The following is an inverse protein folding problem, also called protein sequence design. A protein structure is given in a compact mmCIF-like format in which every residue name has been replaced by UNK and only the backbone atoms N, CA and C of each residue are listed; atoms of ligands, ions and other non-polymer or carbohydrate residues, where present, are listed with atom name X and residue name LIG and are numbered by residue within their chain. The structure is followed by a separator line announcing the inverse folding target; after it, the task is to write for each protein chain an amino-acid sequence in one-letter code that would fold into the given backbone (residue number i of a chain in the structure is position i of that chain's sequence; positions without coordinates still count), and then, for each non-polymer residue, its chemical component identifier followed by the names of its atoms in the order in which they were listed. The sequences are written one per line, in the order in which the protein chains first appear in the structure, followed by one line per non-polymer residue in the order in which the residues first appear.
data_IF_192220431671
#
_entry.id   IF_192220431671
#
_cell.length_a   1.000
_cell.length_b   1.000
_cell.length_c   1.000
_cell.angle_alpha   90.00
_cell.angle_beta   90.00
_cell.angle_gamma   90.00
#
_symmetry.space_group_name_H-M   'P 1'
#
loop_
_entity.id
_entity.type
_entity.pdbx_description
1 polymer ?
#
# COMPACT_ATOMS: atom_id res chain seq x y z
N UNK A 1 20.44 -57.99 -4.23
CA UNK A 1 19.83 -56.36 -4.42
C UNK A 1 20.23 -56.01 -2.99
N UNK A 2 21.08 -55.18 -3.25
CA UNK A 2 22.06 -54.87 -1.92
C UNK A 2 20.89 -53.73 -1.07
N UNK A 3 20.62 -54.05 0.41
CA UNK A 3 19.24 -53.20 0.42
C UNK A 3 20.28 -52.24 1.85
N UNK A 4 21.65 -51.92 1.74
CA UNK A 4 22.55 -50.95 2.13
C UNK A 4 22.27 -50.10 0.77
N UNK A 5 22.72 -50.29 -0.40
CA UNK A 5 22.72 -49.71 -1.72
C UNK A 5 21.68 -48.81 -1.40
N UNK A 6 20.18 -49.24 -1.29
CA UNK A 6 18.93 -48.41 -1.67
C UNK A 6 19.15 -47.56 -0.06
N UNK A 7 19.19 -47.91 0.62
CA UNK A 7 19.34 -46.87 2.19
C UNK A 7 20.08 -45.86 1.91
N UNK A 8 21.26 -45.87 1.75
CA UNK A 8 21.75 -45.00 0.25
C UNK A 8 21.52 -43.89 -0.38
N UNK A 9 21.27 -44.90 -1.46
CA UNK A 9 19.67 -43.46 -2.24
C UNK A 9 19.31 -42.95 -1.90
N UNK A 10 18.21 -43.35 -0.70
CA UNK A 10 17.20 -42.87 -0.01
C UNK A 10 17.41 -41.70 0.56
N UNK A 11 18.70 -41.66 1.32
CA UNK A 11 19.59 -40.78 2.55
C UNK A 11 19.98 -40.01 1.49
N UNK A 12 20.32 -40.21 0.03
CA UNK A 12 20.93 -39.15 -0.49
C UNK A 12 19.82 -38.02 -1.51
N UNK A 13 18.72 -38.60 -1.95
CA UNK A 13 17.59 -38.31 -2.59
C UNK A 13 16.63 -37.44 -1.55
N UNK A 14 16.73 -37.91 -0.03
CA UNK A 14 16.01 -37.14 0.80
C UNK A 14 17.03 -35.80 1.18
N UNK A 15 17.96 -35.72 1.50
CA UNK A 15 19.35 -34.84 1.44
C UNK A 15 18.90 -33.57 0.26
N UNK A 16 19.08 -34.34 -1.10
CA UNK A 16 18.89 -33.15 -1.95
C UNK A 16 17.50 -32.54 -2.84
N UNK A 17 16.27 -33.19 -2.25
CA UNK A 17 15.07 -32.54 -1.77
C UNK A 17 14.97 -31.71 -1.09
N UNK A 18 15.66 -31.62 0.23
CA UNK A 18 15.48 -30.83 1.55
C UNK A 18 16.38 -29.53 0.95
N UNK A 19 17.53 -29.90 0.62
CA UNK A 19 18.77 -28.66 -0.12
C UNK A 19 17.95 -27.92 -1.20
N UNK A 20 17.51 -28.53 -2.17
CA UNK A 20 16.12 -28.33 -3.02
C UNK A 20 15.14 -27.28 -2.98
N UNK A 21 14.47 -27.52 -1.57
CA UNK A 21 13.50 -27.39 -1.59
C UNK A 21 13.88 -25.68 -0.29
N UNK A 22 14.84 -26.09 0.31
CA UNK A 22 15.48 -24.62 1.17
C UNK A 22 16.18 -23.89 0.43
N UNK A 23 16.88 -24.02 -0.82
CA UNK A 23 16.90 -22.88 -1.75
C UNK A 23 16.13 -22.11 -2.22
N UNK A 24 15.08 -22.98 -3.01
CA UNK A 24 13.79 -22.67 -3.56
C UNK A 24 12.67 -21.96 -2.42
N UNK A 25 12.78 -21.98 -1.53
CA UNK A 25 11.97 -21.46 -0.56
C UNK A 25 12.83 -20.13 -0.13
N UNK A 26 13.93 -19.98 -0.01
CA UNK A 26 14.69 -18.93 0.20
C UNK A 26 14.23 -18.33 -1.06
N UNK A 27 14.92 -18.11 -2.77
CA UNK A 27 14.77 -17.63 -3.57
C UNK A 27 13.27 -16.91 -3.59
N UNK A 28 12.24 -18.45 -3.28
CA UNK A 28 11.06 -17.37 -3.34
C UNK A 28 10.38 -16.58 -2.38
N UNK A 29 10.82 -16.58 -0.94
CA UNK A 29 10.48 -15.52 -0.41
C UNK A 29 11.17 -14.47 0.04
N UNK A 30 12.31 -14.92 -0.48
CA UNK A 30 13.26 -13.27 -0.89
C UNK A 30 12.52 -12.34 -2.28
N UNK A 31 11.90 -13.18 -3.14
CA UNK A 31 11.76 -12.46 -3.99
C UNK A 31 9.88 -11.89 -3.25
N UNK A 32 9.44 -12.62 -2.91
CA UNK A 32 7.97 -12.11 -2.12
C UNK A 32 8.00 -11.65 -1.63
N UNK A 33 9.21 -11.28 -0.54
CA UNK A 33 9.31 -9.73 0.07
C UNK A 33 9.95 -8.90 -0.26
N UNK A 34 10.41 -8.84 -1.46
CA UNK A 34 10.01 -7.58 -1.97
C UNK A 34 9.39 -7.10 -3.14
N UNK A 35 8.69 -8.02 -3.35
CA UNK A 35 7.27 -7.95 -4.14
C UNK A 35 6.35 -7.38 -3.13
N UNK A 36 6.30 -7.61 -1.64
CA UNK A 36 5.61 -7.34 -1.27
C UNK A 36 5.60 -5.72 -0.45
N UNK A 37 7.35 -5.60 -0.01
CA UNK A 37 7.75 -4.66 0.27
C UNK A 37 7.16 -2.92 -0.59
N UNK A 38 7.65 -3.41 -1.96
CA UNK A 38 7.39 -2.61 -2.91
C UNK A 38 5.45 -2.19 -3.23
N UNK A 39 4.73 -3.36 -3.08
CA UNK A 39 3.21 -3.09 -3.33
C UNK A 39 2.75 -2.21 -1.93
N UNK A 40 3.19 -2.66 -0.32
CA UNK A 40 3.05 -1.78 0.41
C UNK A 40 3.52 -0.41 0.39
N UNK A 41 4.53 -0.45 0.29
CA UNK A 41 5.37 1.39 -0.24
C UNK A 41 4.20 1.91 -1.49
N UNK A 42 3.80 1.31 -2.12
CA UNK A 42 3.08 1.79 -3.41
C UNK A 42 1.79 2.63 -2.73
N UNK A 43 0.81 1.41 -2.07
CA UNK A 43 -0.62 1.81 -1.64
C UNK A 43 0.10 2.69 -0.64
N UNK A 44 0.80 2.81 0.39
CA UNK A 44 1.11 3.97 1.53
C UNK A 44 0.80 5.26 0.71
N UNK A 45 1.73 5.45 -0.65
CA UNK A 45 1.85 6.97 -0.75
C UNK A 45 0.90 7.22 -2.26
N UNK A 46 0.45 6.37 -2.99
CA UNK A 46 -0.53 6.64 -4.27
C UNK A 46 -1.34 7.99 -3.41
N UNK A 47 -1.82 7.82 -2.36
CA UNK A 47 -3.01 9.02 -1.95
C UNK A 47 -2.37 9.93 -2.54
N UNK A 48 -0.87 10.21 -1.09
CA UNK A 48 -0.03 11.51 -1.15
C UNK A 48 -0.07 11.80 -2.25
N UNK A 49 0.18 11.22 -3.49
CA UNK A 49 0.68 11.62 -4.88
C UNK A 49 -0.46 12.19 -5.42
N UNK A 50 -1.50 11.10 -5.38
CA UNK A 50 -3.07 12.00 -5.88
C UNK A 50 -3.43 13.41 -5.36
N UNK A 51 -3.79 13.36 -4.14
CA UNK A 51 -3.26 14.67 -3.39
C UNK A 51 -2.50 15.92 -4.24
N UNK A 52 -1.17 15.43 -3.79
CA UNK A 52 -0.83 16.87 -4.56
C UNK A 52 -0.70 16.68 -6.51
N UNK A 53 -1.23 16.02 -6.78
CA UNK A 53 -1.79 16.32 -8.31
C UNK A 53 -2.68 17.20 -8.69
N UNK A 54 -3.70 16.70 -7.43
CA UNK A 54 -5.11 17.12 -7.85
C UNK A 54 -4.94 18.89 -6.96
N UNK A 55 -4.48 18.97 -6.15
CA UNK A 55 -3.94 20.32 -5.58
C UNK A 55 -2.87 21.14 -6.13
N UNK A 56 -2.27 20.86 -6.96
CA UNK A 56 -1.61 21.31 -8.15
C UNK A 56 -2.35 22.28 -9.20
N UNK A 57 -3.31 21.19 -9.75
CA UNK A 57 -4.04 21.38 -10.58
C UNK A 57 -4.69 22.48 -10.35
N UNK A 58 -5.58 22.55 -9.10
CA UNK A 58 -6.67 23.14 -8.49
C UNK A 58 -5.68 24.62 -8.11
N UNK A 59 -4.67 24.92 -7.79
CA UNK A 59 -3.27 26.18 -8.04
C UNK A 59 -3.14 26.62 -9.07
N UNK A 60 -3.61 25.92 -9.64
CA UNK A 60 -3.44 26.63 -11.33
C UNK A 60 -4.37 27.20 -12.04
N UNK A 61 -5.68 26.84 -11.42
CA UNK A 61 -7.03 27.36 -11.74
C UNK A 61 -7.56 28.35 -10.90
N UNK A 62 -7.66 27.99 -9.62
CA UNK A 62 -8.11 29.34 -8.75
C UNK A 62 -7.55 30.40 -8.86
N UNK A 63 -7.80 31.44 -8.61
CA UNK A 63 -7.61 32.71 -8.16
C UNK A 63 -7.61 32.87 -6.57
N UNK A 64 -8.02 32.74 -6.10
CA UNK A 64 -8.50 32.58 -4.71
C UNK A 64 -7.16 32.06 -3.74
N UNK A 65 -6.80 33.69 -2.77
CA UNK A 65 -5.49 34.05 -2.18
C UNK A 65 -5.60 32.40 -0.91
N UNK A 66 -6.88 32.87 -0.29
CA UNK A 66 -6.89 31.35 0.82
C UNK A 66 -7.25 29.83 0.66
N UNK A 67 -7.48 29.73 -0.93
CA UNK A 67 -7.15 28.59 -1.54
C UNK A 67 -5.94 27.83 -1.86
N UNK A 68 -5.18 29.08 -2.19
CA UNK A 68 -4.26 28.85 -2.55
C UNK A 68 -3.11 28.85 -1.41
N UNK A 69 -3.20 29.46 -0.30
CA UNK A 69 -2.48 29.53 1.35
C UNK A 69 -2.59 27.61 2.04
N UNK A 70 -4.07 27.27 2.03
CA UNK A 70 -4.14 26.08 2.04
C UNK A 70 -3.44 24.58 1.19
N UNK A 71 -3.47 25.28 0.26
CA UNK A 71 -3.02 24.10 -1.02
C UNK A 71 -1.36 24.23 -0.89
N UNK A 72 -1.08 25.44 -0.68
CA UNK A 72 0.71 25.34 -0.44
C UNK A 72 0.79 24.28 1.28
N UNK A 73 -0.04 24.59 2.31
CA UNK A 73 0.12 24.07 3.68
C UNK A 73 0.05 22.86 3.66
N UNK A 74 -1.01 22.59 2.40
CA UNK A 74 -0.71 20.84 2.08
C UNK A 74 0.21 19.91 1.65
N UNK A 75 0.81 20.69 0.71
CA UNK A 75 1.82 20.90 -0.22
C UNK A 75 3.25 20.38 0.71
N UNK A 76 3.48 21.21 1.74
CA UNK A 76 4.48 21.24 2.91
C UNK A 76 4.43 20.24 3.69
N UNK A 77 3.29 19.89 3.98
CA UNK A 77 2.74 18.80 4.28
C UNK A 77 3.39 17.29 4.15
N UNK A 78 3.34 17.43 2.55
CA UNK A 78 3.47 16.25 2.08
C UNK A 78 5.15 15.77 2.04
N UNK A 79 5.68 17.37 1.69
CA UNK A 79 7.37 17.12 0.85
C UNK A 79 8.26 16.95 2.86
N UNK A 80 6.99 17.32 4.09
CA UNK A 80 7.64 17.16 5.16
C UNK A 80 7.55 15.32 5.46
N UNK A 81 6.39 14.63 5.10
CA UNK A 81 6.34 13.27 5.02
C UNK A 81 7.20 12.27 4.75
N UNK A 82 7.96 11.72 6.14
CA UNK A 82 9.33 10.76 5.60
C UNK A 82 8.28 9.67 4.74
N UNK A 83 9.44 9.30 3.90
CA UNK A 83 9.02 8.00 2.94
C UNK A 83 9.97 6.98 3.41
N UNK A 84 10.93 6.60 4.23
CA UNK A 84 11.71 5.66 4.74
C UNK A 84 10.41 4.34 5.55
N UNK A 85 10.78 3.23 5.55
CA UNK A 85 10.56 2.28 5.79
C UNK A 85 10.92 2.24 7.57
N UNK A 86 11.04 3.05 8.46
CA UNK A 86 11.92 2.87 9.93
C UNK A 86 10.63 3.42 10.35
N UNK A 87 10.39 1.93 11.79
CA UNK A 87 9.22 1.67 12.63
C UNK A 87 8.72 2.65 12.85
N UNK A 88 9.78 3.92 13.31
CA UNK A 88 9.13 5.41 14.15
C UNK A 88 8.37 6.19 13.17
N UNK A 89 8.77 6.48 11.61
CA UNK A 89 8.59 6.99 10.73
C UNK A 89 7.02 6.78 10.27
N UNK A 90 7.16 5.20 10.80
CA UNK A 90 5.39 4.84 10.20
C UNK A 90 4.66 6.03 11.19
N UNK A 91 4.51 5.38 11.81
CA UNK A 91 3.27 6.54 13.24
C UNK A 91 3.18 8.01 12.49
N UNK A 92 4.98 8.74 12.16
CA UNK A 92 4.62 10.16 12.06
C UNK A 92 4.27 10.05 10.64
N UNK A 93 4.36 8.73 9.60
CA UNK A 93 3.15 9.07 8.61
C UNK A 93 2.03 9.51 8.63
N UNK A 94 1.13 7.80 9.25
CA UNK A 94 -0.18 7.90 9.95
C UNK A 94 -0.92 8.73 10.10
N UNK A 95 -0.03 9.71 11.23
CA UNK A 95 -0.32 10.65 11.84
C UNK A 95 -0.63 12.09 10.96
N UNK A 96 0.42 12.48 9.86
CA UNK A 96 0.28 13.57 8.96
C UNK A 96 -0.42 13.08 8.17
N UNK A 97 -0.75 11.57 7.21
CA UNK A 97 -1.74 11.27 6.59
C UNK A 97 -3.17 11.94 7.01
N UNK A 98 -3.85 11.50 8.18
CA UNK A 98 -4.92 11.50 8.63
C UNK A 98 -5.58 13.66 8.83
N UNK A 99 -4.05 14.37 8.76
CA UNK A 99 -4.29 15.93 8.94
C UNK A 99 -3.96 16.26 7.52
N UNK A 100 -3.48 15.76 6.34
CA UNK A 100 -3.36 16.04 4.96
C UNK A 100 -4.93 15.57 4.77
N UNK A 101 -5.49 14.19 4.50
CA UNK A 101 -6.77 14.26 4.73
C UNK A 101 -7.91 14.91 4.73
N UNK A 102 -7.81 15.82 5.50
CA UNK A 102 -8.94 16.72 6.67
C UNK A 102 -8.36 18.04 6.10
N UNK A 103 -7.05 18.23 5.63
CA UNK A 103 -6.55 19.72 5.30
C UNK A 103 -7.69 19.69 3.19
N UNK A 104 -7.26 18.11 2.98
CA UNK A 104 -7.81 18.05 1.62
C UNK A 104 -8.98 18.41 1.03
N UNK A 105 -9.92 17.69 2.43
CA UNK A 105 -11.21 17.78 1.94
C UNK A 105 -12.21 18.96 2.21
N UNK A 106 -11.31 19.94 3.25
CA UNK A 106 -11.38 21.52 3.48
C UNK A 106 -11.43 22.35 2.24
N UNK A 107 -10.15 21.99 1.16
CA UNK A 107 -10.01 22.44 0.02
C UNK A 107 -11.36 22.14 -1.35
N UNK A 108 -11.43 20.99 -0.95
CA UNK A 108 -12.16 20.28 -2.15
C UNK A 108 -13.82 21.09 -1.76
N UNK A 109 -14.15 21.49 -0.35
CA UNK A 109 -15.43 21.91 0.19
C UNK A 109 -14.75 23.83 -0.72
N UNK A 110 -13.98 24.03 -0.42
CA UNK A 110 -13.84 25.57 -0.84
C UNK A 110 -14.07 25.48 -2.18
N UNK A 111 -13.28 24.91 -2.90
CA UNK A 111 -13.15 25.00 -4.23
C UNK A 111 -14.26 24.29 -5.02
N UNK A 112 -15.28 23.45 -4.33
CA UNK A 112 -17.20 23.52 -4.89
C UNK A 112 -17.84 24.58 -4.21
N UNK A 113 -17.73 25.14 -3.42
CA UNK A 113 -18.41 26.76 -3.04
C UNK A 113 -17.93 27.67 -4.01
N UNK A 114 -16.65 27.29 -4.71
CA UNK A 114 -16.20 28.84 -5.39
C UNK A 114 -16.59 28.71 -7.07
N UNK A 115 -16.68 27.47 -7.45
CA UNK A 115 -17.22 27.31 -8.69
C UNK A 115 -18.89 27.05 -9.03
N UNK A 116 -19.47 27.82 -9.67
CA UNK A 116 -20.81 28.09 -9.77
C UNK A 116 -21.61 26.89 -9.60
N UNK A 117 -22.78 26.00 -9.15
CA UNK A 117 -23.47 25.21 -9.50
C UNK A 117 -24.73 25.87 -10.15
N UNK A 118 -23.58 25.33 -11.77
CA UNK A 118 -24.55 24.79 -12.91
C UNK A 118 -24.48 23.27 -13.43
N UNK A 119 -23.60 22.15 -12.50
CA UNK A 119 -24.00 21.11 -12.04
C UNK A 119 -23.96 20.34 -10.99
N UNK A 120 -24.89 19.41 -10.11
CA UNK A 120 -24.55 18.94 -8.87
C UNK A 120 -23.59 17.65 -8.96
N UNK A 121 -22.15 17.75 -10.08
CA UNK A 121 -21.47 16.67 -10.05
C UNK A 121 -19.97 17.81 -9.34
N UNK A 122 -20.23 17.96 -8.37
CA UNK A 122 -18.65 18.96 -7.39
C UNK A 122 -17.43 17.72 -7.32
N UNK A 123 -16.46 17.92 -7.04
CA UNK A 123 -15.47 16.84 -6.86
C UNK A 123 -15.33 16.53 -5.25
N UNK A 124 -16.04 15.22 -5.04
CA UNK A 124 -16.29 14.87 -3.31
C UNK A 124 -14.90 14.01 -3.11
N UNK A 125 -14.77 13.77 -1.92
CA UNK A 125 -13.05 13.46 -1.11
C UNK A 125 -13.36 11.71 -1.72
N UNK A 126 -14.90 11.40 -1.41
CA UNK A 126 -15.28 10.09 -1.73
C UNK A 126 -15.19 8.97 -3.27
N UNK A 127 -15.36 10.58 -4.36
CA UNK A 127 -15.20 10.30 -5.36
C UNK A 127 -13.13 10.11 -5.67
N UNK A 128 -12.60 10.81 -5.39
CA UNK A 128 -11.11 10.79 -5.42
C UNK A 128 -10.46 9.78 -4.23
N UNK A 129 -10.94 8.99 -3.35
CA UNK A 129 -10.91 7.76 -2.66
C UNK A 129 -10.76 6.67 -3.05
N UNK A 130 -12.19 6.58 -3.89
CA UNK A 130 -12.75 5.46 -4.94
C UNK A 130 -11.75 5.24 -6.02
N UNK A 131 -11.46 6.45 -6.33
CA UNK A 131 -10.41 6.60 -7.85
C UNK A 131 -8.72 5.38 -7.42
N UNK A 132 -8.42 6.19 -6.08
CA UNK A 132 -6.99 5.70 -5.27
C UNK A 132 -7.39 4.11 -5.40
N UNK A 133 -8.50 3.43 -4.43
CA UNK A 133 -8.73 1.97 -3.99
C UNK A 133 -8.61 1.56 -5.25
N UNK A 134 -9.32 1.54 -6.40
CA UNK A 134 -9.31 0.95 -7.98
C UNK A 134 -7.69 0.44 -8.36
N UNK A 135 -7.16 2.09 -7.77
CA UNK A 135 -5.44 2.13 -8.67
C UNK A 135 -4.75 1.56 -7.95
N UNK A 136 -4.69 1.64 -6.18
CA UNK A 136 -3.76 0.57 -5.27
C UNK A 136 -3.96 -0.74 -5.36
N UNK A 137 -5.42 -1.42 -5.94
CA UNK A 137 -5.81 -2.56 -5.92
C UNK A 137 -6.21 -2.36 -4.50
N UNK A 138 -7.14 -3.58 -3.90
CA UNK A 138 -7.58 -3.55 -2.78
C UNK A 138 -6.26 -4.65 -2.03
N UNK A 139 -5.63 -4.43 -1.72
CA UNK A 139 -5.10 -5.77 -0.46
C UNK A 139 -6.66 -5.73 0.34
N UNK A 140 -6.50 -7.16 0.51
CA UNK A 140 -7.15 -7.67 1.36
C UNK A 140 -5.82 -7.22 2.57
N UNK A 141 -5.50 -6.35 3.38
CA UNK A 141 -4.93 -6.30 4.37
C UNK A 141 -5.01 -7.77 5.49
N UNK A 142 -4.56 -8.78 5.22
CA UNK A 142 -4.83 -9.70 6.20
C UNK A 142 -4.67 -8.84 7.59
N UNK A 143 -5.42 -8.47 7.90
CA UNK A 143 -5.68 -8.44 9.74
C UNK A 143 -4.01 -8.24 10.41
N UNK A 144 -2.90 -7.49 10.56
CA UNK A 144 -2.46 -7.16 11.69
C UNK A 144 -3.52 -7.01 12.68
N UNK A 145 -4.58 -7.78 13.30
CA UNK A 145 -5.09 -8.03 14.51
C UNK A 145 -4.55 -9.10 14.66
N UNK A 146 -3.72 -9.05 16.06
CA UNK A 146 -3.23 -9.69 17.22
C UNK A 146 -5.37 -10.79 17.61
N UNK A 147 -4.72 -11.81 17.22
CA UNK A 147 -6.26 -12.91 17.59
C UNK A 147 -6.50 -13.24 16.39
N UNK A 148 -6.20 -13.91 15.34
CA UNK A 148 -7.10 -15.32 15.17
C UNK A 148 -5.84 -16.73 15.04
N UNK A 149 -5.28 -17.17 15.92
CA UNK A 149 -4.82 -18.30 15.51
C UNK A 149 -5.64 -19.35 15.42
N UNK A 150 -6.30 -19.34 14.25
CA UNK A 150 -7.10 -20.91 13.65
C UNK A 150 -7.76 -20.62 12.12
N UNK A 151 -7.15 -21.28 11.19
CA UNK A 151 -7.86 -21.62 9.70
C UNK A 151 -6.54 -20.99 9.32
N UNK A 152 -5.62 -21.34 8.92
CA UNK A 152 -4.90 -21.69 8.29
C UNK A 152 -4.88 -23.40 7.66
N UNK A 153 -5.57 -24.16 7.31
CA UNK A 153 -5.58 -25.48 6.54
C UNK A 153 -5.17 -25.35 4.96
N UNK A 154 -3.67 -25.37 5.17
CA UNK A 154 -3.53 -25.65 4.03
C UNK A 154 -3.83 -27.05 3.34
N UNK A 155 -4.69 -26.99 2.27
CA UNK A 155 -5.02 -28.30 2.03
C UNK A 155 -4.25 -28.24 0.42
N UNK A 156 -3.26 -29.33 0.77
CA UNK A 156 -2.27 -30.02 0.03
C UNK A 156 -3.17 -31.16 -0.92
N UNK A 157 -3.55 -30.66 -2.21
CA UNK A 157 -3.77 -31.47 -3.32
C UNK A 157 -2.38 -31.64 -3.97
N UNK A 158 -1.67 -32.73 -3.46
CA UNK A 158 -0.98 -33.35 -4.35
C UNK A 158 -1.73 -35.25 -4.75
N UNK A 159 -2.50 -35.00 -5.68
CA UNK A 159 -2.88 -36.58 -6.22
C UNK A 159 -1.66 -37.36 -6.85
N UNK A 160 -1.02 -38.36 -5.70
CA UNK A 160 -0.23 -39.66 -6.93
C UNK A 160 -1.41 -40.97 -6.57
#
# INVERSE_FOLDING_TARGET
MDIDSLINLEELNYKAGYENGRQEGLLHNLVEGKQFGLQVGFQRYVMLGQIKGICTAIASIVSEASIKKNINTVLEMIEQTPMDNEPQNVEVYEASLVKIRNKFRLILMLVNRNWKKEDNNGISFESVESLYKIVSGQLKAAHVNTEDHSNLILQDNDDW
#
